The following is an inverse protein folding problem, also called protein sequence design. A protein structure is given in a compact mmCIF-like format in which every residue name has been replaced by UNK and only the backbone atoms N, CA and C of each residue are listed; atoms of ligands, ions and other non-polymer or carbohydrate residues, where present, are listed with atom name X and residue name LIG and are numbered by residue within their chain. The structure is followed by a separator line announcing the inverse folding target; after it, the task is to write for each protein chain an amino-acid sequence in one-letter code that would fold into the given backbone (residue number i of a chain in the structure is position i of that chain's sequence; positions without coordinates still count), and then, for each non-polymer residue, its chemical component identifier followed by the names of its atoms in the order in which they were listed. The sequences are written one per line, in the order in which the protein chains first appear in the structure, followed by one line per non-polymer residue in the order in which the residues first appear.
data_IF_318761318620
#
_entry.id   IF_318761318620
#
_cell.length_a   1.000
_cell.length_b   1.000
_cell.length_c   1.000
_cell.angle_alpha   90.00
_cell.angle_beta   90.00
_cell.angle_gamma   90.00
#
_symmetry.space_group_name_H-M   'P 1'
#
loop_
_entity.id
_entity.type
_entity.pdbx_description
1 polymer ?
#
# COMPACT_ATOMS: atom_id res chain seq x y z
N UNK A 1 -6.04 5.56 -3.73
CA UNK A 1 -5.99 4.93 -3.04
C UNK A 1 -5.67 5.60 -1.51
N UNK A 2 -6.31 5.27 -0.60
CA UNK A 2 -6.52 6.08 0.74
C UNK A 2 -5.94 4.76 1.71
N UNK A 3 -6.18 5.01 3.18
CA UNK A 3 -6.03 4.31 3.93
C UNK A 3 -7.05 2.78 3.88
N UNK A 4 -7.92 2.85 3.75
CA UNK A 4 -9.11 1.61 4.05
C UNK A 4 -9.50 1.23 2.71
N UNK A 5 -9.83 2.22 2.13
CA UNK A 5 -10.38 2.11 0.71
C UNK A 5 -9.69 2.32 -0.81
N UNK A 6 -9.81 1.74 -2.12
CA UNK A 6 -9.12 2.11 -3.04
C UNK A 6 -10.67 2.30 -3.93
N UNK A 7 -10.25 3.81 -4.52
CA UNK A 7 -11.69 4.52 -5.51
C UNK A 7 -10.82 4.75 -7.19
N UNK A 8 -11.89 4.33 -8.17
CA UNK A 8 -11.85 4.98 -9.26
C UNK A 8 -12.46 5.55 -9.88
N UNK A 9 -12.25 6.68 -10.55
CA UNK A 9 -13.44 7.37 -11.59
C UNK A 9 -13.05 7.56 -12.75
N UNK A 10 -13.54 7.65 -13.46
CA UNK A 10 -13.37 7.99 -15.17
C UNK A 10 -14.01 8.93 -15.24
N UNK A 11 -13.39 10.31 -15.87
CA UNK A 11 -14.05 11.59 -15.99
C UNK A 11 -13.88 12.20 -17.19
N UNK A 12 -15.24 12.72 -17.91
CA UNK A 12 -14.87 13.20 -19.58
C UNK A 12 -15.15 14.94 -18.68
N UNK A 13 -14.39 15.39 -19.08
CA UNK A 13 -14.15 17.33 -18.89
C UNK A 13 -14.14 18.10 -20.31
N UNK A 14 -15.34 18.79 -20.69
CA UNK A 14 -15.14 19.70 -21.77
C UNK A 14 -16.48 20.46 -21.93
N UNK A 15 -16.52 21.80 -22.28
CA UNK A 15 -17.14 23.10 -22.53
C UNK A 15 -17.50 23.60 -21.21
N UNK A 16 -16.67 23.86 -20.10
CA UNK A 16 -16.96 23.80 -18.56
C UNK A 16 -17.73 23.00 -18.31
N UNK A 17 -17.90 21.61 -18.45
CA UNK A 17 -19.08 20.40 -17.81
C UNK A 17 -18.10 19.32 -17.58
N UNK A 18 -18.12 18.64 -16.28
CA UNK A 18 -17.21 17.35 -15.78
C UNK A 18 -18.28 16.43 -15.73
N UNK A 19 -18.52 15.44 -16.23
CA UNK A 19 -19.19 14.31 -16.35
C UNK A 19 -18.54 13.09 -15.80
N UNK A 20 -19.05 12.28 -14.80
CA UNK A 20 -18.44 11.04 -14.16
C UNK A 20 -19.01 9.80 -15.23
N UNK A 21 -17.98 9.56 -15.73
CA UNK A 21 -18.40 8.06 -16.99
C UNK A 21 -18.86 6.70 -16.15
N UNK A 22 -17.56 6.54 -15.07
CA UNK A 22 -17.54 5.40 -14.46
C UNK A 22 -16.89 5.32 -13.12
N UNK A 23 -17.17 5.05 -12.39
CA UNK A 23 -16.76 4.48 -10.97
C UNK A 23 -16.62 3.05 -10.53
N UNK A 24 -15.40 2.96 -9.77
CA UNK A 24 -15.38 1.44 -9.44
C UNK A 24 -14.31 1.24 -8.35
N UNK A 25 -14.21 0.18 -7.59
CA UNK A 25 -13.03 0.90 -5.97
C UNK A 25 -13.73 -0.65 -5.92
N UNK A 26 -12.50 -0.84 -4.27
CA UNK A 26 -12.10 -1.82 -3.69
C UNK A 26 -12.69 -1.69 -2.36
N UNK A 27 -13.73 -1.33 -1.68
CA UNK A 27 -13.95 -1.01 0.00
C UNK A 27 -13.01 -1.83 1.36
N UNK A 28 -12.27 -3.22 0.96
CA UNK A 28 -11.57 -3.67 1.69
C UNK A 28 -9.97 -3.37 1.25
N UNK A 29 -9.59 -2.56 0.33
CA UNK A 29 -8.55 -2.70 -0.20
C UNK A 29 -7.43 -1.14 0.50
N UNK A 30 -6.90 -1.02 1.08
CA UNK A 30 -6.53 0.50 1.37
C UNK A 30 -4.43 0.29 1.49
N UNK A 31 -4.20 1.18 2.11
CA UNK A 31 -2.92 1.30 2.92
C UNK A 31 -2.64 0.80 3.70
N UNK A 32 -3.61 0.63 5.15
CA UNK A 32 -3.77 -0.25 6.03
C UNK A 32 -3.76 -2.24 5.54
N UNK A 33 -4.16 -2.52 4.66
CA UNK A 33 -3.70 -3.82 4.00
C UNK A 33 -2.25 -4.10 4.07
N UNK A 34 -1.51 -3.10 3.14
CA UNK A 34 0.10 -2.98 2.70
C UNK A 34 0.88 -2.90 3.99
N UNK A 35 0.11 -2.50 4.96
CA UNK A 35 0.79 -2.19 6.49
C UNK A 35 0.82 -3.47 7.04
N UNK A 36 -0.24 -4.51 7.43
CA UNK A 36 -0.89 -5.42 7.44
C UNK A 36 0.46 -6.27 7.07
N UNK A 37 0.76 -6.62 5.54
CA UNK A 37 1.44 -7.61 5.02
C UNK A 37 3.13 -7.16 6.04
N UNK A 38 3.55 -6.21 6.19
CA UNK A 38 4.41 -5.95 6.89
C UNK A 38 4.58 -6.31 8.21
N UNK A 39 3.22 -6.19 9.09
CA UNK A 39 3.39 -6.15 10.73
C UNK A 39 3.66 -8.13 10.79
N UNK A 40 2.61 -8.46 9.92
CA UNK A 40 3.04 -9.84 9.75
C UNK A 40 4.38 -10.43 9.07
N UNK A 41 4.59 -9.51 8.38
CA UNK A 41 6.42 -10.22 8.15
C UNK A 41 7.23 -10.12 9.35
N UNK A 42 6.82 -8.66 10.15
CA UNK A 42 7.81 -8.60 11.67
C UNK A 42 7.35 -9.66 12.53
N UNK A 43 6.39 -9.75 12.23
CA UNK A 43 5.83 -10.43 14.04
C UNK A 43 6.17 -12.02 13.57
N UNK A 44 6.06 -12.76 12.47
CA UNK A 44 6.18 -13.90 12.49
C UNK A 44 7.77 -14.23 12.15
N UNK A 45 8.65 -13.01 11.87
CA UNK A 45 10.20 -13.41 11.92
C UNK A 45 10.57 -13.64 13.77
N UNK A 46 9.93 -12.76 14.40
CA UNK A 46 9.99 -12.51 15.44
C UNK A 46 9.65 -13.38 16.37
N UNK A 47 8.38 -13.91 16.19
CA UNK A 47 7.69 -15.58 16.69
C UNK A 47 8.75 -16.81 16.74
N UNK A 48 9.06 -16.95 15.18
CA UNK A 48 10.54 -17.58 14.93
C UNK A 48 11.25 -18.13 15.72
N UNK A 49 12.10 -16.83 16.27
CA UNK A 49 13.35 -16.42 16.64
C UNK A 49 12.95 -16.66 18.34
N UNK A 50 11.89 -16.25 18.83
CA UNK A 50 11.35 -15.67 20.18
C UNK A 50 10.41 -16.32 20.81
N UNK A 51 9.91 -17.54 19.86
CA UNK A 51 8.28 -17.55 20.45
C UNK A 51 7.19 -16.97 20.77
N UNK A 52 7.21 -15.70 20.86
CA UNK A 52 6.29 -15.17 21.18
C UNK A 52 5.97 -14.62 20.17
N UNK A 53 4.44 -14.56 19.85
CA UNK A 53 3.73 -13.74 18.75
C UNK A 53 3.26 -12.20 19.57
N UNK A 54 3.91 -11.26 18.85
CA UNK A 54 3.66 -9.98 19.24
C UNK A 54 2.64 -9.27 18.76
N UNK A 55 1.53 -9.51 18.13
CA UNK A 55 0.47 -8.94 17.59
C UNK A 55 -0.40 -9.45 18.67
N UNK A 56 0.09 -10.33 19.63
CA UNK A 56 -1.07 -10.96 20.58
C UNK A 56 -0.94 -9.54 22.56
N UNK A 57 -0.09 -9.04 22.00
CA UNK A 57 0.25 -7.91 23.12
C UNK A 57 -0.14 -6.32 22.44
N UNK A 58 -1.39 -5.59 23.17
CA UNK A 58 -1.98 -4.72 22.71
C UNK A 58 -0.93 -3.37 22.40
N UNK A 59 0.14 -3.57 23.70
CA UNK A 59 1.41 -2.04 23.68
C UNK A 59 2.31 -2.54 22.21
N UNK A 60 3.11 -3.99 21.93
CA UNK A 60 3.59 -4.16 20.96
C UNK A 60 2.74 -4.07 19.35
N UNK A 61 1.56 -4.69 19.62
CA UNK A 61 0.76 -4.50 18.11
C UNK A 61 0.38 -3.17 17.70
N UNK A 62 0.58 -1.90 18.80
CA UNK A 62 0.39 -0.80 17.89
C UNK A 62 1.82 -0.16 17.84
N UNK A 63 2.85 -0.60 18.05
CA UNK A 63 4.20 -0.61 18.10
C UNK A 63 4.91 -0.91 16.86
N UNK A 64 4.34 -1.80 16.37
CA UNK A 64 4.21 -2.75 15.16
C UNK A 64 3.71 -2.34 13.94
N UNK A 65 2.42 -1.43 14.10
CA UNK A 65 1.70 -0.51 13.03
C UNK A 65 2.47 0.62 12.84
N UNK A 66 2.71 1.28 13.80
CA UNK A 66 3.20 2.38 13.70
C UNK A 66 4.38 2.53 12.25
N UNK A 67 5.56 1.41 13.23
CA UNK A 67 6.95 0.90 12.70
C UNK A 67 5.87 0.30 11.22
N UNK A 68 5.25 -0.44 10.84
CA UNK A 68 4.82 -0.29 9.74
C UNK A 68 4.69 0.71 8.73
N UNK A 69 3.62 1.15 8.84
CA UNK A 69 3.36 2.60 8.55
C UNK A 69 4.84 3.24 8.08
N UNK A 70 5.47 3.83 8.80
CA UNK A 70 6.69 4.27 8.93
C UNK A 70 7.23 4.14 7.85
N UNK A 71 7.83 2.74 7.33
CA UNK A 71 8.46 1.71 6.86
C UNK A 71 7.63 1.82 5.55
N UNK A 72 6.62 1.33 4.65
CA UNK A 72 5.94 2.05 3.83
C UNK A 72 6.80 3.23 3.70
N UNK A 73 6.30 4.47 4.12
CA UNK A 73 6.33 5.43 3.80
C UNK A 73 7.42 5.89 3.24
N UNK A 74 8.87 4.99 3.75
CA UNK A 74 10.04 5.61 3.97
C UNK A 74 10.59 4.97 2.23
N UNK A 75 9.72 3.59 2.11
CA UNK A 75 9.68 2.59 0.80
C UNK A 75 9.79 3.73 -0.15
N UNK A 76 8.59 4.31 -0.15
CA UNK A 76 8.21 5.54 -1.35
C UNK A 76 9.39 6.32 -1.87
N UNK A 77 10.55 6.31 -0.86
CA UNK A 77 11.67 7.43 -1.91
C UNK A 77 12.67 6.22 -1.37
N UNK A 78 12.90 5.43 -0.62
CA UNK A 78 14.33 4.65 -0.49
C UNK A 78 14.49 3.28 -0.77
N UNK A 79 15.46 2.75 -0.84
CA UNK A 79 15.22 1.37 -1.35
C UNK A 79 15.16 0.47 -0.08
N UNK A 80 15.50 0.94 1.08
CA UNK A 80 15.49 0.15 2.34
C UNK A 80 14.78 1.28 3.59
N UNK A 81 14.44 0.24 4.14
CA UNK A 81 13.82 0.99 5.76
C UNK A 81 14.16 -0.11 7.31
N UNK A 82 14.91 0.86 7.44
CA UNK A 82 15.54 0.45 9.14
C UNK A 82 14.46 -0.05 9.72
N UNK A 83 13.98 -0.96 10.88
CA UNK A 83 13.09 -1.18 11.54
C UNK A 83 13.91 -1.46 13.02
N UNK A 84 13.69 -0.42 13.96
CA UNK A 84 14.08 -0.82 15.35
C UNK A 84 13.03 -0.23 16.24
N UNK A 85 12.92 -1.78 17.12
CA UNK A 85 11.65 -1.56 18.16
C UNK A 85 12.40 -2.28 19.48
N UNK A 86 13.02 -1.40 20.12
CA UNK A 86 13.78 -1.74 21.27
C UNK A 86 12.85 -2.15 22.48
N UNK A 87 13.00 -3.05 23.07
CA UNK A 87 12.14 -3.37 24.68
C UNK A 87 10.71 -3.83 23.87
N UNK A 88 10.33 -3.83 23.30
CA UNK A 88 9.19 -4.80 22.33
C UNK A 88 8.21 -5.63 23.07
N UNK A 89 9.16 -6.27 24.08
CA UNK A 89 8.36 -7.47 24.75
C UNK A 89 9.53 -7.67 25.91
N UNK A 90 9.08 -8.62 26.76
CA UNK A 90 10.05 -9.24 27.45
C UNK A 90 9.27 -10.47 28.52
N UNK A 91 10.26 -11.77 28.29
CA UNK A 91 10.33 -12.83 29.08
C UNK A 91 11.25 -13.32 30.23
N UNK A 92 10.85 -14.63 30.47
CA UNK A 92 11.79 -15.20 31.73
C UNK A 92 13.06 -14.98 31.61
N UNK A 93 13.62 -14.87 30.52
CA UNK A 93 15.23 -14.27 29.80
C UNK A 93 15.51 -13.07 29.71
N UNK A 94 14.47 -11.97 29.81
CA UNK A 94 15.19 -10.97 30.06
C UNK A 94 13.98 -9.83 28.94
N UNK A 95 14.41 -8.17 28.92
CA UNK A 95 13.88 -7.67 27.62
C UNK A 95 14.36 -8.45 26.26
N UNK A 96 13.22 -8.11 25.59
CA UNK A 96 13.77 -8.89 23.53
C UNK A 96 13.14 -7.35 22.79
N UNK A 97 14.11 -7.26 21.97
CA UNK A 97 14.03 -6.19 20.89
C UNK A 97 13.85 -6.77 19.42
N UNK A 98 12.86 -5.77 18.59
CA UNK A 98 13.00 -6.18 16.95
C UNK A 98 14.07 -4.87 17.02
N UNK A 99 14.93 -5.74 15.75
CA UNK A 99 16.00 -4.72 14.94
C UNK A 99 15.60 -5.39 13.29
N UNK A 100 15.14 -5.01 12.26
CA UNK A 100 14.62 -5.71 10.86
C UNK A 100 15.18 -4.09 9.96
N UNK A 101 15.72 -5.05 8.55
CA UNK A 101 15.87 -4.18 7.35
C UNK A 101 14.65 -4.49 6.78
N UNK A 102 14.05 -3.76 5.72
CA UNK A 102 12.47 -4.10 5.26
C UNK A 102 13.27 -3.66 3.61
N UNK A 103 13.68 -4.55 2.59
CA UNK A 103 13.78 -3.56 1.80
C UNK A 103 12.97 -3.14 0.52
N UNK A 104 13.04 -2.64 -0.48
CA UNK A 104 11.62 -2.60 -1.31
C UNK A 104 11.45 -3.66 -1.84
N UNK A 105 12.23 -4.20 -2.20
CA UNK A 105 12.24 -5.69 -3.03
C UNK A 105 11.28 -6.56 -2.26
N UNK A 106 11.54 -6.54 -0.91
CA UNK A 106 10.82 -7.73 -0.33
C UNK A 106 9.35 -6.70 0.01
N UNK A 107 9.49 -5.61 0.38
CA UNK A 107 8.09 -4.84 0.77
C UNK A 107 6.80 -5.29 -0.97
N UNK A 108 7.84 -4.84 -2.08
CA UNK A 108 6.67 -5.20 -3.24
C UNK A 108 6.55 -6.79 -3.19
N UNK A 109 7.69 -7.50 -2.58
CA UNK A 109 7.02 -9.26 -2.63
C UNK A 109 5.93 -9.60 -1.61
N UNK A 110 5.78 -9.10 -0.75
CA UNK A 110 5.10 -9.26 0.58
C UNK A 110 3.78 -8.71 -0.23
N UNK A 111 3.50 -7.30 -0.73
CA UNK A 111 2.18 -7.06 -1.66
C UNK A 111 1.84 -7.08 -2.73
N UNK A 112 2.52 -7.83 -3.54
CA UNK A 112 2.01 -8.40 -4.84
C UNK A 112 1.07 -8.26 -5.39
N UNK A 113 0.35 -9.63 -4.91
CA UNK A 113 -1.05 -9.68 -4.62
C UNK A 113 -2.20 -8.46 -4.53
N UNK A 114 -1.72 -7.25 -3.58
CA UNK A 114 -2.32 -6.36 -3.46
C UNK A 114 -2.52 -4.87 -4.02
N UNK A 115 -1.42 -5.10 -4.86
CA UNK A 115 -0.99 -4.35 -6.40
C UNK A 115 -1.98 -5.13 -7.93
N UNK A 116 -1.85 -6.29 -7.57
CA UNK A 116 -2.91 -6.91 -8.80
C UNK A 116 -4.21 -6.43 -8.74
N UNK A 117 -4.75 -6.78 -7.30
CA UNK A 117 -6.43 -6.24 -6.71
C UNK A 117 -6.59 -5.15 -7.41
N UNK A 118 -5.61 -3.95 -7.22
CA UNK A 118 -5.96 -2.65 -7.31
C UNK A 118 -6.14 -2.43 -9.32
N UNK A 119 -5.92 -3.16 -9.96
CA UNK A 119 -5.72 -3.36 -11.40
C UNK A 119 -7.17 -3.61 -12.09
N UNK A 120 -7.91 -4.54 -10.65
CA UNK A 120 -9.15 -5.20 -11.23
C UNK A 120 -10.44 -4.06 -11.22
N UNK A 121 -10.61 -3.20 -10.35
CA UNK A 121 -10.81 -2.16 -10.22
C UNK A 121 -10.95 -1.16 -11.44
N UNK A 122 -10.01 -0.99 -12.12
CA UNK A 122 -9.47 0.33 -12.82
C UNK A 122 -9.91 -0.78 -14.31
N UNK A 123 -9.43 -1.71 -14.64
CA UNK A 123 -10.24 -2.50 -15.78
C UNK A 123 -11.38 -2.19 -15.84
N UNK A 124 -12.31 -2.72 -14.90
CA UNK A 124 -14.17 -2.47 -15.00
C UNK A 124 -14.29 -1.38 -15.16
N UNK A 125 -13.82 0.06 -14.53
CA UNK A 125 -14.17 0.84 -14.65
C UNK A 125 -13.61 1.30 -16.06
N UNK A 126 -13.20 1.34 -17.08
CA UNK A 126 -12.23 1.59 -18.38
C UNK A 126 -13.96 0.79 -19.39
N UNK A 127 -13.63 -0.55 -19.10
CA UNK A 127 -14.90 -1.34 -19.71
C UNK A 127 -16.50 -0.75 -19.60
N UNK A 128 -16.83 -0.31 -18.39
CA UNK A 128 -18.05 0.62 -17.91
C UNK A 128 -17.97 1.03 -18.59
N UNK A 129 -16.90 2.25 -18.79
CA UNK A 129 -17.34 3.45 -19.49
C UNK A 129 -17.15 2.84 -21.31
N UNK A 130 -16.84 2.21 -21.46
CA UNK A 130 -16.29 1.79 -22.93
C UNK A 130 -15.15 2.42 -23.69
N UNK A 131 -14.09 2.31 -22.63
CA UNK A 131 -12.86 3.36 -23.14
C UNK A 131 -12.09 1.79 -23.16
N UNK A 132 -11.00 2.18 -24.01
CA UNK A 132 -9.71 1.98 -23.84
C UNK A 132 -8.58 2.62 -23.07
N UNK A 133 -7.71 2.00 -22.34
CA UNK A 133 -6.56 2.96 -22.24
C UNK A 133 -6.20 3.90 -22.70
N UNK A 134 -5.83 3.61 -24.23
CA UNK A 134 -5.24 4.88 -25.12
C UNK A 134 -6.64 5.88 -25.48
N UNK A 135 -7.50 5.44 -24.98
CA UNK A 135 -8.81 7.19 -24.62
C UNK A 135 -8.30 7.93 -23.78
N UNK A 136 -7.18 7.84 -22.43
CA UNK A 136 -7.57 8.00 -21.68
C UNK A 136 -6.39 9.62 -22.18
N UNK A 137 -6.53 10.63 -21.33
CA UNK A 137 -5.64 11.81 -21.79
C UNK A 137 -4.92 12.39 -20.39
N UNK A 138 -5.10 11.56 -19.09
CA UNK A 138 -4.67 11.87 -18.41
C UNK A 138 -5.16 11.09 -17.05
N UNK A 139 -4.40 10.35 -16.30
CA UNK A 139 -4.58 10.16 -15.06
C UNK A 139 -3.99 10.34 -13.83
N UNK A 140 -4.54 10.83 -13.15
CA UNK A 140 -4.27 11.23 -11.81
C UNK A 140 -4.38 10.34 -10.30
N UNK A 141 -3.46 10.60 -9.63
CA UNK A 141 -3.47 9.32 -8.23
C UNK A 141 -3.26 10.55 -7.38
N UNK A 142 -4.47 10.03 -5.74
CA UNK A 142 -4.88 10.93 -5.17
C UNK A 142 -4.75 9.78 -3.90
N UNK A 143 -4.37 10.40 -2.78
CA UNK A 143 -3.85 9.64 -1.67
C UNK A 143 -2.53 9.07 -1.13
N UNK A 144 -2.21 9.11 0.10
CA UNK A 144 -0.98 8.52 0.37
C UNK A 144 -0.55 7.08 -0.42
N UNK A 145 -1.26 6.50 -0.12
CA UNK A 145 -0.31 5.24 -0.86
C UNK A 145 -0.11 5.18 -2.12
N UNK A 146 -0.82 5.86 -3.07
CA UNK A 146 -0.99 5.83 -4.75
C UNK A 146 1.32 6.04 -4.56
N UNK A 147 1.59 6.68 -3.28
CA UNK A 147 2.75 6.80 -3.63
C UNK A 147 3.90 5.58 -3.08
N UNK A 148 3.22 4.54 -3.21
CA UNK A 148 3.65 3.12 -3.55
C UNK A 148 4.30 3.08 -4.85
N UNK A 149 5.57 3.04 -4.97
CA UNK A 149 6.24 2.50 -6.57
C UNK A 149 5.75 1.57 -7.01
N UNK A 150 5.09 0.34 -6.47
CA UNK A 150 4.67 -0.80 -7.17
C UNK A 150 3.34 -0.26 -7.33
N UNK A 151 2.70 0.07 -6.97
CA UNK A 151 1.21 0.92 -7.40
C UNK A 151 1.16 1.38 -8.17
N UNK A 152 2.06 2.82 -8.04
CA UNK A 152 2.39 3.79 -9.31
C UNK A 152 3.02 3.01 -10.75
N UNK A 153 4.02 1.63 -10.53
CA UNK A 153 4.16 1.32 -12.11
C UNK A 153 3.26 0.29 -12.52
N UNK A 154 1.95 -0.43 -11.24
CA UNK A 154 1.13 -1.33 -12.14
C UNK A 154 0.07 -0.38 -12.85
N UNK A 155 -0.15 0.76 -12.39
CA UNK A 155 -1.18 2.04 -13.03
C UNK A 155 -0.41 2.31 -14.25
N UNK A 156 1.19 2.86 -14.41
CA UNK A 156 1.76 3.29 -15.46
C UNK A 156 1.32 2.52 -16.51
N UNK A 157 2.13 1.09 -16.40
CA UNK A 157 1.77 -0.08 -17.13
C UNK A 157 0.52 -0.89 -17.92
N UNK A 158 -0.48 -0.47 -16.87
CA UNK A 158 -1.47 -1.21 -17.32
C UNK A 158 -2.50 -0.01 -18.23
N UNK A 159 -2.33 1.39 -17.72
CA UNK A 159 -2.50 2.60 -18.69
C UNK A 159 -2.07 2.66 -19.53
N UNK A 160 -1.11 2.24 -19.78
CA UNK A 160 0.32 3.09 -20.88
C UNK A 160 0.79 4.38 -21.09
N UNK A 161 0.29 5.30 -20.07
CA UNK A 161 0.17 6.47 -19.75
C UNK A 161 1.01 6.75 -18.25
N UNK A 162 1.75 7.90 -18.36
CA UNK A 162 2.54 8.52 -17.00
C UNK A 162 1.52 9.13 -16.00
N UNK A 163 1.37 8.13 -14.81
CA UNK A 163 -0.01 8.57 -13.61
C UNK A 163 0.93 10.23 -13.11
N UNK A 164 0.26 11.18 -13.22
CA UNK A 164 0.56 12.35 -12.42
C UNK A 164 0.44 12.49 -10.79
N UNK A 165 1.31 12.39 -10.19
CA UNK A 165 1.61 13.02 -8.83
C UNK A 165 1.24 14.22 -8.69
N UNK A 166 1.03 14.49 -7.43
CA UNK A 166 1.33 15.92 -7.20
C UNK A 166 -0.45 16.41 -6.25
N UNK A 167 -1.53 15.59 -6.07
CA UNK A 167 -2.40 16.45 -5.12
C UNK A 167 -2.68 15.58 -3.68
N UNK A 168 -1.96 16.36 -2.85
CA UNK A 168 -2.15 15.97 -1.68
C UNK A 168 -3.52 15.66 -1.28
#
# INVERSE_FOLDING_TARGET
LGGGTFDVSIIEMGDGVTEVLATNGDTHLGGDDFDQRIIDWMADAFQTENGIDLRKDKMAAQRLKEAAEKAKIELSSAMSSQINLPFITADATGPKHLDMTLTRAKFNELTADLVDRTMTPVRKALQDAGLRPSDLKKVLMVGGSTRIPAVYDAVKKELNCEPFKGIN
#
